data_IF_900300896827
#
_entry.id   IF_900300896827
#
_cell.length_a   1.000
_cell.length_b   1.000
_cell.length_c   1.000
_cell.angle_alpha   90.00
_cell.angle_beta   90.00
_cell.angle_gamma   90.00
#
_symmetry.space_group_name_H-M   'P 1'
#
loop_
_entity.id
_entity.type
_entity.pdbx_description
1 polymer ?
#
# COMPACT_ATOMS: atom_id res chain seq x y z
N UNK A 1 44.45 -19.26 -12.60
CA UNK A 1 43.65 -18.31 -11.73
C UNK A 1 43.27 -16.90 -12.34
N UNK A 2 42.55 -16.65 -13.05
CA UNK A 2 42.72 -15.55 -13.79
C UNK A 2 41.51 -15.34 -14.51
N UNK A 3 40.07 -15.17 -14.37
CA UNK A 3 38.96 -14.47 -15.46
C UNK A 3 37.95 -13.98 -14.15
N UNK A 4 37.87 -13.10 -13.44
CA UNK A 4 36.76 -12.11 -12.87
C UNK A 4 36.83 -10.55 -13.72
N UNK A 5 37.57 -10.66 -15.06
CA UNK A 5 37.35 -8.50 -15.05
C UNK A 5 36.09 -8.89 -16.44
N UNK A 6 35.81 -9.89 -17.24
CA UNK A 6 35.31 -10.23 -18.40
C UNK A 6 33.70 -10.31 -17.98
N UNK A 7 33.31 -10.92 -16.92
CA UNK A 7 31.74 -10.82 -16.18
C UNK A 7 31.21 -9.94 -16.28
N UNK A 8 31.94 -8.47 -15.52
CA UNK A 8 31.54 -7.79 -14.97
C UNK A 8 30.74 -6.64 -16.03
N UNK A 9 31.88 -6.83 -17.67
CA UNK A 9 31.50 -5.47 -18.52
C UNK A 9 30.22 -6.10 -19.42
N UNK A 10 29.72 -7.09 -19.38
CA UNK A 10 28.46 -7.37 -19.80
C UNK A 10 27.40 -7.44 -19.36
N UNK A 11 27.23 -6.59 -18.01
CA UNK A 11 25.71 -6.03 -17.28
C UNK A 11 26.01 -4.98 -17.77
N UNK A 12 27.61 -3.88 -17.74
CA UNK A 12 26.89 -2.31 -18.08
C UNK A 12 26.62 -1.71 -19.49
N UNK A 13 26.56 -2.83 -20.52
CA UNK A 13 26.22 -2.52 -21.75
C UNK A 13 24.48 -2.73 -22.14
N UNK A 14 24.00 -3.31 -21.29
CA UNK A 14 22.06 -3.45 -20.88
C UNK A 14 21.63 -2.68 -20.53
N UNK A 15 22.10 -2.06 -20.04
CA UNK A 15 21.17 -0.84 -18.89
C UNK A 15 20.73 0.56 -19.92
N UNK A 16 21.41 0.54 -20.96
CA UNK A 16 21.45 1.92 -22.15
C UNK A 16 20.42 2.25 -23.11
N UNK A 17 19.80 1.04 -23.16
CA UNK A 17 18.24 0.95 -23.99
C UNK A 17 16.77 1.32 -23.77
N UNK A 18 16.81 1.79 -22.02
CA UNK A 18 15.64 1.62 -21.87
C UNK A 18 15.13 3.69 -21.83
N UNK A 19 15.90 4.44 -22.10
CA UNK A 19 15.68 5.52 -22.22
C UNK A 19 14.56 5.76 -23.55
N UNK A 20 13.32 5.17 -23.78
CA UNK A 20 12.22 5.41 -24.64
C UNK A 20 11.95 6.65 -24.49
N UNK A 21 11.72 7.26 -25.51
CA UNK A 21 10.55 8.94 -24.93
C UNK A 21 9.55 8.35 -24.01
N UNK A 22 10.26 9.56 -22.79
CA UNK A 22 8.56 9.62 -22.13
C UNK A 22 7.56 9.79 -22.98
N UNK A 23 6.57 8.35 -23.39
CA UNK A 23 5.59 8.77 -24.10
C UNK A 23 4.21 8.90 -23.19
N UNK A 24 3.99 10.12 -23.12
CA UNK A 24 3.00 10.72 -21.98
C UNK A 24 1.60 10.39 -22.35
N UNK A 25 1.48 9.03 -21.32
CA UNK A 25 -0.49 8.26 -22.00
C UNK A 25 -0.98 9.62 -21.57
N UNK A 26 -1.57 10.01 -22.94
CA UNK A 26 -3.10 10.71 -22.65
C UNK A 26 -4.22 9.37 -22.10
N UNK A 27 -4.57 9.19 -20.71
CA UNK A 27 -5.22 8.64 -20.53
C UNK A 27 -6.73 8.87 -20.81
N UNK A 28 -7.02 8.02 -22.05
CA UNK A 28 -8.56 8.31 -21.55
C UNK A 28 -9.42 7.81 -20.70
N UNK A 29 -9.95 9.00 -19.94
CA UNK A 29 -9.98 8.20 -18.30
C UNK A 29 -11.88 7.87 -18.95
N UNK A 30 -11.52 6.60 -18.88
CA UNK A 30 -12.62 5.37 -18.80
C UNK A 30 -13.02 5.33 -17.40
N UNK A 31 -14.46 6.20 -17.17
CA UNK A 31 -14.62 6.06 -16.06
C UNK A 31 -14.70 5.39 -15.07
N UNK A 32 -13.86 5.29 -14.09
CA UNK A 32 -13.87 4.15 -13.22
C UNK A 32 -15.15 3.71 -12.65
N UNK A 33 -15.01 1.91 -12.68
CA UNK A 33 -16.38 1.72 -12.00
C UNK A 33 -17.17 2.59 -11.07
N UNK A 34 -16.08 3.08 -9.99
CA UNK A 34 -16.49 3.75 -8.60
C UNK A 34 -16.98 4.73 -9.10
N UNK A 35 -16.67 5.80 -10.35
CA UNK A 35 -17.87 6.94 -10.54
C UNK A 35 -18.62 7.14 -11.09
N UNK A 36 -19.18 5.83 -11.70
CA UNK A 36 -20.51 4.58 -11.60
C UNK A 36 -21.53 4.51 -10.79
N UNK A 37 -20.77 4.13 -9.99
CA UNK A 37 -21.76 3.71 -8.90
C UNK A 37 -21.87 4.35 -7.41
N UNK A 38 -20.53 5.67 -7.32
CA UNK A 38 -20.46 6.59 -6.22
C UNK A 38 -21.41 7.67 -6.74
N UNK A 39 -22.36 8.21 -6.50
CA UNK A 39 -23.22 9.40 -7.38
C UNK A 39 -23.09 10.62 -6.46
N UNK A 40 -23.03 10.73 -5.28
CA UNK A 40 -23.16 11.58 -4.11
C UNK A 40 -24.45 12.65 -4.65
N UNK A 41 -23.93 13.73 -3.75
CA UNK A 41 -23.43 14.12 -2.20
C UNK A 41 -23.68 13.24 -1.40
N UNK A 42 -23.21 13.14 -0.31
CA UNK A 42 -23.24 12.48 1.11
C UNK A 42 -22.79 12.52 1.88
N UNK A 43 -23.85 12.46 3.25
CA UNK A 43 -24.71 13.52 4.07
C UNK A 43 -22.95 13.61 5.54
N UNK A 44 -22.11 12.16 5.26
CA UNK A 44 -20.67 11.59 6.01
C UNK A 44 -19.95 10.71 5.27
N UNK A 45 -19.45 10.57 6.23
CA UNK A 45 -18.33 9.85 5.19
C UNK A 45 -18.88 8.24 5.65
N UNK A 46 -19.64 8.03 6.79
CA UNK A 46 -20.35 6.60 6.82
C UNK A 46 -20.79 6.43 5.77
N UNK A 47 -21.53 7.35 5.11
CA UNK A 47 -22.69 7.39 4.16
C UNK A 47 -21.91 6.87 2.85
N UNK A 48 -20.93 7.26 2.38
CA UNK A 48 -20.37 6.45 1.34
C UNK A 48 -19.54 5.34 1.53
N UNK A 49 -19.24 5.30 3.14
CA UNK A 49 -18.86 3.83 3.06
C UNK A 49 -20.09 2.86 3.27
N UNK A 50 -21.32 3.07 3.35
CA UNK A 50 -22.48 1.86 2.86
C UNK A 50 -22.61 1.43 1.66
N UNK A 51 -21.87 2.68 0.66
CA UNK A 51 -22.19 2.21 -0.85
C UNK A 51 -20.70 1.45 -1.12
N UNK A 52 -19.61 2.03 -0.44
CA UNK A 52 -18.64 0.84 -0.79
C UNK A 52 -18.58 -0.43 -0.34
N UNK A 53 -19.30 -0.59 0.64
CA UNK A 53 -20.04 -2.11 1.13
C UNK A 53 -20.91 -3.12 0.60
N UNK A 54 -21.44 -2.57 -0.54
CA UNK A 54 -22.36 -3.18 -1.62
C UNK A 54 -21.62 -4.06 -2.74
N UNK A 55 -20.19 -3.79 -2.67
CA UNK A 55 -19.47 -4.69 -3.39
C UNK A 55 -17.97 -5.15 -2.37
N UNK A 56 -17.28 -4.05 -1.57
CA UNK A 56 -16.43 -4.84 -1.28
C UNK A 56 -16.73 -4.86 0.84
N UNK A 57 -17.46 -5.66 1.19
CA UNK A 57 -17.56 -6.43 2.46
C UNK A 57 -16.23 -7.37 2.81
N UNK A 58 -15.63 -7.96 2.16
CA UNK A 58 -14.69 -8.59 1.96
C UNK A 58 -13.37 -7.86 2.23
N UNK A 59 -12.71 -6.75 1.59
CA UNK A 59 -12.14 -5.89 2.22
C UNK A 59 -12.23 -4.88 3.20
N UNK A 60 -13.08 -4.92 3.16
CA UNK A 60 -13.93 -4.05 4.55
C UNK A 60 -13.42 -5.13 6.13
N UNK A 61 -14.05 -6.79 6.05
CA UNK A 61 -13.46 -7.18 6.89
C UNK A 61 -12.01 -7.64 7.12
N UNK A 62 -11.20 -7.86 6.00
CA UNK A 62 -10.25 -7.29 6.23
C UNK A 62 -9.21 -6.37 6.87
N UNK A 63 -10.26 -4.98 6.58
CA UNK A 63 -9.28 -3.94 7.21
C UNK A 63 -9.77 -3.97 8.41
N UNK A 64 -10.52 -4.10 8.89
CA UNK A 64 -11.51 -4.47 10.48
C UNK A 64 -10.18 -5.17 11.18
N UNK A 65 -9.70 -6.42 10.31
CA UNK A 65 -8.22 -7.08 11.47
C UNK A 65 -7.36 -6.39 11.22
N UNK A 66 -6.96 -5.49 10.05
CA UNK A 66 -5.18 -4.86 10.35
C UNK A 66 -5.37 -4.57 11.43
N UNK A 67 -3.83 -3.68 11.25
CA UNK A 67 -3.37 -2.97 12.18
C UNK A 67 -3.63 -1.24 11.97
N UNK A 68 -4.11 -1.06 11.12
CA UNK A 68 -4.69 0.29 10.89
C UNK A 68 -5.87 0.51 11.36
N UNK A 69 -6.71 -0.33 11.68
CA UNK A 69 -8.07 -0.27 12.26
C UNK A 69 -8.31 -0.46 13.84
N UNK A 70 -7.06 -1.62 14.07
CA UNK A 70 -6.97 -2.36 15.78
C UNK A 70 -5.83 -1.14 16.44
N UNK A 71 -4.84 -0.35 15.34
CA UNK A 71 -3.64 0.31 16.37
C UNK A 71 -2.90 -0.68 17.08
N UNK A 72 -2.89 -1.79 16.43
CA UNK A 72 -2.13 -3.10 17.25
C UNK A 72 -1.34 -3.78 16.50
N UNK A 73 -0.25 -4.12 16.56
CA UNK A 73 0.61 -4.91 16.03
C UNK A 73 1.90 -5.67 16.69
N UNK A 74 2.86 -6.22 15.59
CA UNK A 74 4.20 -6.74 16.14
C UNK A 74 5.10 -5.60 16.89
N UNK A 75 5.31 -5.86 17.85
CA UNK A 75 6.52 -4.69 18.88
C UNK A 75 7.73 -5.03 19.09
N UNK A 76 8.67 -5.93 17.86
CA UNK A 76 9.96 -6.29 17.91
C UNK A 76 10.48 -5.46 18.52
N UNK A 77 10.65 -4.32 17.87
CA UNK A 77 11.74 -3.12 18.82
C UNK A 77 11.87 -2.71 20.40
N UNK A 78 10.56 -3.17 21.13
CA UNK A 78 10.09 -2.59 22.70
C UNK A 78 11.00 -4.15 23.53
N UNK A 79 11.56 -3.20 24.32
CA UNK A 79 12.70 -4.23 25.22
C UNK A 79 11.80 -4.47 26.40
N UNK A 80 11.62 -5.94 26.04
CA UNK A 80 10.72 -6.80 27.24
C UNK A 80 9.48 -7.56 26.69
N UNK A 81 9.41 -6.80 25.86
CA UNK A 81 7.94 -7.06 24.66
C UNK A 81 7.90 -7.64 23.29
N UNK A 82 9.47 -7.80 22.82
CA UNK A 82 9.39 -8.00 21.40
C UNK A 82 8.74 -9.29 20.68
N UNK A 83 7.97 -10.03 21.61
CA UNK A 83 6.99 -11.01 21.12
C UNK A 83 5.61 -10.81 21.10
N UNK A 84 5.26 -9.62 21.50
CA UNK A 84 4.30 -9.19 21.60
C UNK A 84 2.85 -8.47 20.35
N UNK A 85 1.90 -9.49 19.91
CA UNK A 85 1.49 -8.80 18.98
C UNK A 85 0.10 -7.60 18.91
N UNK A 86 -0.11 -7.71 20.30
CA UNK A 86 -0.56 -6.53 21.31
C UNK A 86 -0.74 -5.17 21.23
N UNK A 87 0.65 -4.79 21.01
CA UNK A 87 1.16 -2.90 21.75
C UNK A 87 0.80 -1.97 20.07
N UNK A 88 1.01 -1.23 20.20
CA UNK A 88 0.46 -0.19 19.14
C UNK A 88 -0.06 1.04 19.44
N UNK A 89 -0.25 1.91 18.56
CA UNK A 89 -0.82 3.22 19.28
C UNK A 89 -2.18 3.11 19.97
N UNK A 90 -2.53 2.53 20.15
CA UNK A 90 -3.41 2.15 21.33
C UNK A 90 -2.94 1.76 22.61
N UNK A 91 -1.50 1.69 22.83
CA UNK A 91 -1.44 1.30 24.19
C UNK A 91 0.05 1.91 24.22
N UNK A 92 0.79 2.44 23.69
CA UNK A 92 1.85 3.10 23.80
C UNK A 92 2.11 4.30 23.54
N UNK A 93 3.14 4.88 25.00
CA UNK A 93 3.00 6.62 25.32
C UNK A 93 4.30 6.62 24.59
N UNK A 94 4.44 8.28 23.92
CA UNK A 94 5.46 8.58 23.22
C UNK A 94 5.29 9.93 24.03
N UNK A 95 6.69 10.98 23.81
CA UNK A 95 6.76 12.17 24.20
C UNK A 95 6.70 13.26 22.38
N UNK A 96 5.39 12.88 21.77
CA UNK A 96 4.76 13.15 20.81
C UNK A 96 3.57 14.47 21.19
#
# INVERSE_FOLDING_TARGET
>A
MKKPLFVMLLFILSFCIHTGPAMGQKSNAVPSVHQKHLKGPYPDGMAVTKDCLKCHREQADEVLHSAHWLWQGPSPGVLGEAHRTDLGKRKLINNF
#
